data_IF_789073353434
#
_entry.id   IF_789073353434
#
_cell.length_a   1.000
_cell.length_b   1.000
_cell.length_c   1.000
_cell.angle_alpha   90.00
_cell.angle_beta   90.00
_cell.angle_gamma   90.00
#
_symmetry.space_group_name_H-M   'P 1'
#
loop_
_entity.id
_entity.type
_entity.pdbx_description
1 polymer ?
#
# COMPACT_ATOMS: atom_id res chain seq x y z
N UNK A 1 -1.19 -7.12 14.52
CA UNK A 1 -2.75 -6.85 13.87
C UNK A 1 -3.16 -7.92 13.22
N UNK A 2 -4.40 -8.52 13.71
CA UNK A 2 -5.19 -9.96 13.10
C UNK A 2 -5.92 -8.85 12.28
N UNK A 3 -6.82 -8.96 11.09
CA UNK A 3 -7.63 -8.96 10.19
C UNK A 3 -7.60 -7.23 10.39
N UNK A 4 -8.90 -6.99 9.08
CA UNK A 4 -8.76 -5.52 9.12
C UNK A 4 -10.47 -5.08 9.08
N UNK A 5 -11.06 -4.34 9.60
CA UNK A 5 -12.16 -3.98 9.65
C UNK A 5 -13.38 -4.33 8.54
N UNK A 6 -14.26 -5.37 8.22
CA UNK A 6 -14.93 -5.30 6.88
C UNK A 6 -15.88 -3.83 6.59
N UNK A 7 -16.20 -3.12 7.37
CA UNK A 7 -17.09 -1.78 7.24
C UNK A 7 -15.69 -1.13 6.63
N UNK A 8 -14.59 -0.84 7.12
CA UNK A 8 -13.55 -0.07 6.82
C UNK A 8 -12.69 -0.49 5.76
N UNK A 9 -12.99 -1.55 5.16
CA UNK A 9 -12.30 -2.01 4.23
C UNK A 9 -12.88 -1.96 2.90
N UNK A 10 -14.65 -2.15 3.12
CA UNK A 10 -15.49 -1.98 1.78
C UNK A 10 -15.41 -0.41 1.60
N UNK A 11 -15.38 0.46 2.53
CA UNK A 11 -14.96 1.85 2.47
C UNK A 11 -13.82 1.79 1.55
N UNK A 12 -12.84 2.00 1.77
CA UNK A 12 -11.64 2.32 1.31
C UNK A 12 -11.14 0.77 -0.54
N UNK A 13 -12.50 0.42 -0.20
CA UNK A 13 -12.62 -0.26 -1.74
C UNK A 13 -13.13 0.34 -2.43
N UNK A 14 -13.93 1.61 -1.94
CA UNK A 14 -14.99 2.00 -2.90
C UNK A 14 -14.62 3.61 -3.20
N UNK A 15 -13.29 3.42 -2.53
CA UNK A 15 -12.69 4.93 -2.59
C UNK A 15 -13.44 6.47 -1.76
N UNK A 16 -13.95 5.94 -0.57
CA UNK A 16 -14.29 6.94 0.64
C UNK A 16 -13.32 8.07 1.22
N UNK A 17 -11.89 7.07 0.78
CA UNK A 17 -11.29 8.30 1.04
C UNK A 17 -10.56 8.83 -0.16
N UNK A 18 -9.71 10.10 -0.43
CA UNK A 18 -9.26 10.64 -1.49
C UNK A 18 -7.60 10.52 -1.29
N UNK A 19 -6.94 9.62 -2.46
CA UNK A 19 -5.46 9.56 -1.98
C UNK A 19 -4.55 10.56 -2.13
N UNK A 20 -4.07 10.90 -1.06
CA UNK A 20 -3.22 12.28 -0.65
C UNK A 20 -1.84 12.41 -1.13
N UNK A 21 -1.55 10.83 -1.17
CA UNK A 21 0.09 10.58 -1.49
C UNK A 21 0.10 9.62 -1.72
N UNK A 22 1.35 8.88 -2.97
CA UNK A 22 1.63 7.98 -3.40
C UNK A 22 3.32 7.94 -3.19
N UNK A 23 3.43 6.39 -3.12
CA UNK A 23 5.24 6.39 -4.29
C UNK A 23 4.55 4.58 -5.16
N UNK A 24 5.68 4.56 -5.67
CA UNK A 24 5.89 3.89 -6.94
C UNK A 24 7.66 2.53 -6.28
N UNK A 25 7.16 1.69 -6.16
CA UNK A 25 8.16 0.39 -5.77
C UNK A 25 8.62 -0.07 -7.16
N UNK A 26 8.07 0.01 -7.91
CA UNK A 26 8.62 -0.70 -9.63
C UNK A 26 10.25 -0.52 -9.42
N UNK A 27 10.80 -1.75 -9.85
CA UNK A 27 11.91 -1.46 -10.46
C UNK A 27 13.40 -1.63 -8.88
N UNK A 28 12.30 -1.40 -7.70
CA UNK A 28 13.27 -1.65 -6.33
C UNK A 28 13.78 -3.33 -6.29
N UNK A 29 14.90 -3.57 -5.44
CA UNK A 29 14.82 -5.07 -4.81
C UNK A 29 14.26 -4.97 -3.41
N UNK A 30 14.26 -5.61 -2.89
CA UNK A 30 13.11 -6.13 -1.05
C UNK A 30 13.51 -5.27 -0.51
N UNK A 31 14.99 -4.86 -0.27
CA UNK A 31 15.12 -4.23 0.80
C UNK A 31 15.14 -2.37 0.80
N UNK A 32 15.67 -2.13 -0.87
CA UNK A 32 15.26 -0.56 -1.14
C UNK A 32 13.73 -0.05 -0.66
N UNK A 33 12.89 -1.32 -1.29
CA UNK A 33 11.52 -0.88 -1.15
C UNK A 33 10.83 -1.20 0.13
N UNK A 34 11.53 -1.71 1.26
CA UNK A 34 11.14 -1.79 2.56
C UNK A 34 11.65 -0.19 2.79
N UNK A 35 12.50 -0.12 2.99
CA UNK A 35 12.98 1.39 3.75
C UNK A 35 11.84 2.29 2.83
N UNK A 36 12.10 2.30 1.67
CA UNK A 36 11.32 3.28 1.15
C UNK A 36 9.77 3.48 1.49
N UNK A 37 9.13 2.70 1.69
CA UNK A 37 7.73 1.93 2.55
C UNK A 37 7.69 2.93 4.01
N UNK A 38 8.96 2.13 4.53
CA UNK A 38 9.04 2.84 6.31
C UNK A 38 9.13 4.38 6.01
N UNK A 39 9.74 4.96 5.33
CA UNK A 39 10.51 6.36 5.13
C UNK A 39 8.71 7.15 4.74
N UNK A 40 8.08 6.76 3.42
CA UNK A 40 6.93 6.89 3.13
C UNK A 40 5.78 7.13 4.10
N UNK A 41 5.91 6.06 5.11
CA UNK A 41 4.53 6.39 6.00
C UNK A 41 4.80 7.04 6.87
N UNK A 42 6.40 6.80 7.70
CA UNK A 42 6.71 8.06 8.41
C UNK A 42 6.11 9.18 8.20
N UNK A 43 6.75 10.00 7.24
CA UNK A 43 6.39 11.29 6.05
C UNK A 43 5.12 11.72 6.38
N UNK A 44 4.14 10.38 5.64
CA UNK A 44 2.87 10.71 5.60
C UNK A 44 1.91 10.72 7.23
N UNK A 45 2.68 10.17 8.19
CA UNK A 45 2.33 10.28 9.55
C UNK A 45 2.20 11.55 10.18
N UNK A 46 3.62 12.28 9.99
CA UNK A 46 3.99 13.38 10.24
C UNK A 46 3.21 14.68 9.53
N UNK A 47 2.81 14.74 8.37
CA UNK A 47 1.79 15.36 7.51
C UNK A 47 0.32 15.12 7.81
N UNK A 48 0.22 14.04 8.33
CA UNK A 48 -1.50 13.93 9.00
C UNK A 48 -2.64 13.35 7.60
N UNK A 49 -1.71 12.93 6.62
CA UNK A 49 -2.15 12.35 5.53
C UNK A 49 -2.56 10.69 5.85
N UNK A 50 -3.79 10.64 5.32
CA UNK A 50 -4.66 9.41 5.85
C UNK A 50 -4.70 8.36 5.22
N UNK A 51 -5.11 8.76 3.42
CA UNK A 51 -4.74 7.57 2.29
C UNK A 51 -3.99 7.76 1.51
N UNK A 52 -3.40 6.60 0.89
CA UNK A 52 -2.18 6.98 0.04
C UNK A 52 -2.07 5.66 -0.75
N UNK A 53 -1.04 5.75 -1.74
CA UNK A 53 -1.54 4.23 -2.80
C UNK A 53 0.06 4.19 -2.95
N UNK A 54 0.50 2.94 -2.82
CA UNK A 54 1.67 2.10 -3.09
C UNK A 54 1.52 1.22 -4.14
N UNK A 55 2.46 1.75 -5.38
CA UNK A 55 2.62 0.84 -6.84
C UNK A 55 3.62 -0.16 -6.18
N UNK A 56 3.49 -1.05 -6.60
CA UNK A 56 4.70 -2.08 -6.75
C UNK A 56 4.66 -3.01 -7.74
N UNK A 57 3.49 -2.66 -9.04
CA UNK A 57 3.99 -3.06 -10.35
C UNK A 57 3.30 -4.44 -10.73
N UNK A 58 2.58 -4.54 -12.07
CA UNK A 58 1.64 -5.83 -12.29
C UNK A 58 2.49 -7.19 -12.72
N UNK A 59 3.86 -7.13 -12.86
CA UNK A 59 4.97 -8.07 -13.05
C UNK A 59 5.05 -8.61 -13.72
N UNK A 60 4.37 -7.66 -15.00
CA UNK A 60 4.44 -7.73 -16.83
C UNK A 60 6.18 -7.62 -17.56
N UNK A 61 6.64 -8.81 -17.76
CA UNK A 61 8.02 -9.17 -18.01
C UNK A 61 8.93 -9.10 -17.19
N UNK A 62 8.43 -9.32 -15.65
CA UNK A 62 9.42 -9.90 -14.43
C UNK A 62 8.49 -11.22 -13.71
N UNK A 63 9.14 -12.45 -14.36
CA UNK A 63 8.73 -13.65 -13.96
C UNK A 63 8.00 -13.94 -12.49
N UNK A 64 8.92 -13.43 -11.64
CA UNK A 64 8.42 -13.83 -10.45
C UNK A 64 8.68 -12.79 -9.10
N UNK A 65 9.22 -11.92 -9.61
CA UNK A 65 9.30 -10.66 -9.02
C UNK A 65 8.57 -9.82 -8.17
N UNK A 66 7.25 -9.69 -9.31
CA UNK A 66 5.99 -9.17 -8.51
C UNK A 66 5.54 -9.38 -7.62
N UNK A 67 5.16 -11.10 -7.57
CA UNK A 67 4.38 -11.27 -6.69
C UNK A 67 5.14 -11.65 -5.38
N UNK A 68 6.12 -11.58 -5.33
CA UNK A 68 6.85 -11.22 -4.28
C UNK A 68 7.19 -9.85 -3.31
N UNK A 69 7.25 -9.09 -4.59
CA UNK A 69 7.11 -7.66 -3.64
C UNK A 69 5.63 -7.19 -3.12
N UNK A 70 4.41 -7.97 -4.16
CA UNK A 70 3.35 -7.37 -3.31
C UNK A 70 2.94 -8.29 -1.94
N UNK A 71 3.57 -9.58 -1.70
CA UNK A 71 3.75 -10.49 -0.85
C UNK A 71 4.09 -9.75 0.22
N UNK A 72 5.42 -9.12 0.02
CA UNK A 72 6.42 -8.60 0.82
C UNK A 72 5.60 -7.21 1.44
N UNK A 73 4.89 -6.57 0.56
CA UNK A 73 4.33 -4.98 0.94
C UNK A 73 3.22 -5.34 1.97
N UNK A 74 2.20 -6.77 1.89
CA UNK A 74 1.41 -6.69 2.59
C UNK A 74 2.00 -7.23 4.05
N UNK A 75 2.86 -8.08 3.95
CA UNK A 75 3.58 -8.34 5.26
C UNK A 75 4.03 -6.89 5.83
N UNK A 76 4.87 -6.23 5.55
CA UNK A 76 5.23 -4.78 5.57
C UNK A 76 4.38 -4.22 6.21
N UNK A 77 2.98 -4.01 5.70
CA UNK A 77 1.95 -3.10 5.99
C UNK A 77 1.41 -3.64 7.08
N UNK A 78 1.32 -4.77 7.47
CA UNK A 78 0.33 -5.54 8.43
C UNK A 78 1.36 -5.04 9.76
N UNK A 79 2.52 -5.19 9.80
CA UNK A 79 3.38 -4.87 11.05
C UNK A 79 3.47 -3.28 11.49
N UNK A 80 2.87 -2.87 10.80
CA UNK A 80 3.08 -1.11 11.17
C UNK A 80 1.52 -0.73 12.03
N UNK A 81 2.03 -0.40 12.64
CA UNK A 81 0.68 0.22 13.93
C UNK A 81 0.33 1.45 13.00
N UNK A 82 0.77 2.05 12.49
CA UNK A 82 0.18 3.14 11.86
C UNK A 82 -0.81 2.78 10.71
N UNK A 83 -0.70 1.75 10.19
CA UNK A 83 -2.07 1.29 9.05
C UNK A 83 -3.39 0.17 9.72
N UNK A 84 -4.15 1.11 9.45
CA UNK A 84 -5.66 1.08 9.28
C UNK A 84 -5.87 -0.07 8.58
N UNK A 85 -5.82 -0.37 7.36
CA UNK A 85 -6.57 -1.35 6.86
C UNK A 85 -5.59 -0.69 5.28
N UNK A 86 -5.74 -1.99 4.44
CA UNK A 86 -5.07 -1.44 3.38
C UNK A 86 -5.93 -2.77 1.56
N UNK A 87 -6.07 -2.49 0.98
CA UNK A 87 -7.00 -3.07 0.20
C UNK A 87 -6.14 -3.08 -1.52
N UNK A 88 -6.52 -3.78 -2.45
CA UNK A 88 -6.28 -4.01 -4.11
C UNK A 88 -7.05 -2.28 -4.34
N UNK A 89 -6.01 -1.47 -5.00
CA UNK A 89 -6.57 -0.69 -6.17
C UNK A 89 -7.42 -0.89 -7.15
N UNK A 90 -8.64 -0.13 -7.38
CA UNK A 90 -9.50 -0.01 -8.42
C UNK A 90 -8.65 0.10 -9.60
N UNK A 91 -9.45 -1.15 -10.58
CA UNK A 91 -8.65 -0.80 -11.98
C UNK A 91 -8.04 0.61 -12.44
N UNK A 92 -9.03 1.38 -12.16
CA UNK A 92 -8.56 3.01 -12.88
C UNK A 92 -7.31 3.21 -11.79
N UNK A 93 -7.27 2.54 -10.67
CA UNK A 93 -6.51 3.00 -9.78
C UNK A 93 -5.26 2.60 -9.90
N UNK A 94 -4.90 1.56 -10.42
CA UNK A 94 -3.28 0.59 -10.67
C UNK A 94 -3.69 -0.94 -10.30
N UNK A 95 -4.99 -1.25 -10.25
CA UNK A 95 -5.46 -2.47 -10.23
C UNK A 95 -4.44 -3.29 -9.29
N UNK A 96 -4.33 -4.57 -9.96
CA UNK A 96 -3.88 -5.20 -9.07
C UNK A 96 -1.91 -5.08 -9.15
N UNK A 97 -1.59 -3.85 -9.60
CA UNK A 97 0.13 -3.44 -9.24
C UNK A 97 0.25 -2.36 -8.10
N UNK A 98 -1.23 -2.33 -7.64
CA UNK A 98 -1.28 -0.91 -6.25
C UNK A 98 -1.78 -1.47 -5.06
N UNK A 99 -1.88 -0.95 -4.58
CA UNK A 99 -2.43 -1.23 -2.95
C UNK A 99 -2.97 0.06 -2.25
N UNK A 100 -3.76 0.47 -2.08
CA UNK A 100 -4.46 1.59 -1.47
C UNK A 100 -4.01 1.11 0.36
N UNK A 101 -3.99 2.45 1.05
CA UNK A 101 -3.50 1.92 2.59
C UNK A 101 -4.01 3.23 3.16
N UNK A 102 -4.67 3.24 4.29
CA UNK A 102 -5.52 4.09 5.26
C UNK A 102 -4.74 4.20 6.75
N UNK A 103 -4.31 5.11 6.74
CA UNK A 103 -3.22 5.38 8.07
C UNK A 103 -4.46 5.76 9.25
N UNK A 104 -3.88 5.50 10.56
CA UNK A 104 -3.93 6.68 11.57
C UNK A 104 -4.20 7.84 11.48
N UNK A 105 -4.99 8.59 12.54
CA UNK A 105 -5.20 10.33 12.32
C UNK A 105 -4.01 10.49 13.09
#
# INVERSE_FOLDING_TARGET
RTGQSPSILSKLRRGFWVVQAQIDLHGLISDEAREYVAEFLSSCKKRNIRCVRIVHGKGLGSRNREPVLKHKLRNWLIQKDEVIAYAQAKPEDGGSGAVIVLLKA
#
